data_IF_700576592059
#
_entry.id   IF_700576592059
#
_cell.length_a   1.000
_cell.length_b   1.000
_cell.length_c   1.000
_cell.angle_alpha   90.00
_cell.angle_beta   90.00
_cell.angle_gamma   90.00
#
_symmetry.space_group_name_H-M   'P 1'
#
loop_
_entity.id
_entity.type
_entity.pdbx_description
1 polymer ?
#
# COMPACT_ATOMS: atom_id res chain seq x y z
N UNK A 1 20.43 43.90 -47.99
CA UNK A 1 20.71 42.50 -48.21
C UNK A 1 20.67 42.31 -46.63
N UNK A 2 19.99 41.99 -45.34
CA UNK A 2 20.26 41.41 -44.59
C UNK A 2 19.97 40.20 -44.18
N UNK A 3 21.64 39.48 -43.54
CA UNK A 3 21.86 38.07 -42.91
C UNK A 3 20.78 37.78 -41.94
N UNK A 4 19.94 37.24 -41.32
CA UNK A 4 18.98 36.87 -40.60
C UNK A 4 20.09 36.51 -39.50
N UNK A 5 20.17 36.89 -38.50
CA UNK A 5 21.14 36.65 -37.23
C UNK A 5 19.95 35.87 -36.28
N UNK A 6 19.75 34.35 -36.90
CA UNK A 6 19.24 33.40 -36.15
C UNK A 6 19.50 33.23 -34.69
N UNK A 7 18.93 33.79 -34.03
CA UNK A 7 19.29 33.94 -32.68
C UNK A 7 19.11 32.26 -32.35
N UNK A 8 20.59 31.97 -31.56
CA UNK A 8 20.49 30.74 -30.94
C UNK A 8 19.65 30.61 -29.59
N UNK A 9 18.58 29.74 -29.82
CA UNK A 9 17.77 29.90 -29.30
C UNK A 9 18.52 28.68 -28.18
N UNK A 10 18.62 29.03 -27.01
CA UNK A 10 19.15 28.22 -25.60
C UNK A 10 18.20 27.41 -25.82
N UNK A 11 18.94 25.70 -26.09
CA UNK A 11 18.68 25.22 -25.67
C UNK A 11 17.77 24.55 -24.21
N UNK A 12 16.13 24.96 -25.00
CA UNK A 12 15.09 24.72 -23.53
C UNK A 12 16.26 23.35 -22.38
N UNK A 13 16.33 23.18 -21.28
CA UNK A 13 16.89 22.40 -20.30
C UNK A 13 15.85 21.12 -20.46
N UNK A 14 16.41 20.27 -20.21
CA UNK A 14 16.33 19.05 -19.94
C UNK A 14 15.05 18.91 -19.14
N UNK A 15 14.08 19.15 -19.36
CA UNK A 15 12.89 18.58 -18.24
C UNK A 15 12.09 20.14 -18.25
N UNK A 16 10.97 20.43 -18.82
CA UNK A 16 10.34 21.22 -18.56
C UNK A 16 9.40 20.60 -17.25
N UNK A 17 8.70 21.61 -16.47
CA UNK A 17 7.48 21.08 -15.51
C UNK A 17 6.67 20.56 -15.61
N UNK A 18 6.20 20.44 -16.76
CA UNK A 18 5.14 19.56 -17.94
C UNK A 18 5.98 17.88 -17.56
N UNK A 19 7.14 17.64 -18.14
CA UNK A 19 7.43 16.49 -18.13
C UNK A 19 7.87 16.12 -16.70
N UNK A 20 8.49 16.62 -15.87
CA UNK A 20 8.79 16.48 -14.87
C UNK A 20 7.48 15.52 -13.99
N UNK A 21 6.14 16.74 -14.34
CA UNK A 21 5.06 16.12 -13.40
C UNK A 21 3.96 15.04 -14.30
N UNK A 22 4.59 14.70 -15.62
CA UNK A 22 4.06 13.22 -16.29
C UNK A 22 5.09 11.98 -15.81
N UNK A 23 6.05 12.05 -15.88
CA UNK A 23 7.16 10.82 -15.35
C UNK A 23 6.80 10.41 -13.67
N UNK A 24 6.42 11.67 -12.98
CA UNK A 24 5.42 11.23 -11.04
C UNK A 24 4.26 10.89 -11.34
N UNK A 25 3.43 11.20 -12.36
CA UNK A 25 1.85 10.39 -12.66
C UNK A 25 2.18 9.00 -12.77
N UNK A 26 3.18 9.10 -13.84
CA UNK A 26 3.51 7.59 -14.87
C UNK A 26 3.82 6.48 -13.71
N UNK A 27 4.64 7.44 -12.85
CA UNK A 27 5.47 6.22 -12.02
C UNK A 27 4.55 5.66 -10.83
N UNK A 28 3.36 6.57 -9.93
CA UNK A 28 2.45 6.68 -9.45
C UNK A 28 1.54 5.35 -10.06
N UNK A 29 1.33 5.66 -11.32
CA UNK A 29 0.16 4.38 -11.97
C UNK A 29 0.67 2.90 -11.98
N UNK A 30 1.84 3.49 -12.45
CA UNK A 30 2.95 1.94 -12.26
C UNK A 30 3.12 1.10 -10.96
N UNK A 31 3.15 1.99 -10.08
CA UNK A 31 2.94 1.46 -8.88
C UNK A 31 1.25 1.30 -7.72
N UNK A 32 0.31 1.78 -8.58
CA UNK A 32 -0.82 1.13 -8.09
C UNK A 32 -1.01 -0.01 -9.15
N UNK A 33 -0.80 -0.35 -10.19
CA UNK A 33 -0.92 -1.66 -10.56
C UNK A 33 -0.10 -2.91 -10.09
N UNK A 34 0.89 -2.43 -9.72
CA UNK A 34 1.59 -3.61 -8.92
C UNK A 34 1.19 -3.71 -7.72
N UNK A 35 0.30 -2.54 -6.65
CA UNK A 35 -0.18 -2.29 -5.57
C UNK A 35 -1.40 -3.59 -5.81
N UNK A 36 -2.36 -3.61 -7.19
CA UNK A 36 -3.41 -4.08 -7.43
C UNK A 36 -2.95 -5.68 -7.43
N UNK A 37 -2.11 -5.70 -8.34
CA UNK A 37 -1.53 -7.47 -8.53
C UNK A 37 -1.38 -7.84 -7.00
N UNK A 38 -0.52 -6.96 -6.19
CA UNK A 38 -0.59 -7.50 -4.38
C UNK A 38 -1.48 -7.99 -4.07
N UNK A 39 -2.51 -6.95 -4.23
CA UNK A 39 -3.94 -6.96 -3.57
C UNK A 39 -4.56 -8.45 -3.94
N UNK A 40 -4.07 -8.67 -5.16
CA UNK A 40 -5.53 -9.78 -5.81
C UNK A 40 -4.78 -11.42 -5.44
N UNK A 41 -3.05 -11.28 -5.65
CA UNK A 41 -2.56 -12.45 -4.85
C UNK A 41 -2.91 -12.66 -3.37
N UNK A 42 -2.52 -11.50 -2.26
CA UNK A 42 -3.33 -11.82 -1.17
C UNK A 42 -4.72 -12.52 -1.18
N UNK A 43 -5.98 -11.99 -1.96
CA UNK A 43 -6.94 -12.24 -2.12
C UNK A 43 -6.94 -13.88 -2.28
N UNK A 44 -5.85 -14.16 -3.47
CA UNK A 44 -6.08 -15.70 -3.93
C UNK A 44 -5.76 -16.41 -2.73
N UNK A 45 -4.70 -16.21 -2.15
CA UNK A 45 -4.07 -17.02 -0.98
C UNK A 45 -5.64 -17.32 0.48
N UNK A 46 -6.24 -16.11 0.57
CA UNK A 46 -7.28 -16.61 1.50
C UNK A 46 -8.26 -16.93 1.04
N UNK A 47 -8.44 -16.96 -0.63
CA UNK A 47 -9.36 -18.01 -1.19
C UNK A 47 -8.96 -19.84 -1.25
N UNK A 48 -7.48 -19.72 -1.54
CA UNK A 48 -7.20 -20.64 -1.07
C UNK A 48 -7.34 -21.54 0.19
N UNK A 49 -6.91 -20.76 1.21
CA UNK A 49 -7.08 -21.08 2.76
C UNK A 49 -8.35 -21.75 3.25
N UNK A 50 -9.77 -20.90 2.27
CA UNK A 50 -11.24 -20.93 2.29
C UNK A 50 -11.42 -22.25 1.72
N UNK A 51 -10.83 -22.78 0.55
CA UNK A 51 -11.09 -23.93 0.01
C UNK A 51 -10.54 -25.41 0.79
N UNK A 52 -9.77 -25.15 1.67
CA UNK A 52 -8.92 -26.20 2.61
C UNK A 52 -9.96 -26.41 3.45
N UNK A 53 -10.45 -25.31 3.81
CA UNK A 53 -11.39 -25.27 5.66
C UNK A 53 -10.89 -23.98 6.63
N UNK A 54 -10.21 -23.75 6.02
CA UNK A 54 -9.53 -22.17 7.37
C UNK A 54 -10.48 -21.13 6.90
N UNK A 55 -11.20 -20.69 8.18
CA UNK A 55 -11.47 -19.18 8.21
C UNK A 55 -11.10 -18.24 8.13
N UNK A 56 -11.18 -17.43 6.59
CA UNK A 56 -10.03 -16.31 6.48
C UNK A 56 -10.68 -15.17 7.11
N UNK A 57 -11.46 -15.33 7.83
CA UNK A 57 -11.58 -13.83 8.49
C UNK A 57 -10.96 -13.98 9.77
N UNK A 58 -10.55 -15.31 10.51
CA UNK A 58 -9.97 -15.15 11.90
C UNK A 58 -8.27 -15.34 11.44
N UNK A 59 -7.93 -15.93 10.04
CA UNK A 59 -6.64 -15.80 9.23
C UNK A 59 -6.23 -14.03 9.35
N UNK A 60 -7.15 -13.79 8.82
CA UNK A 60 -7.11 -11.68 8.48
C UNK A 60 -6.94 -11.34 9.97
N UNK A 61 -7.78 -11.57 11.30
CA UNK A 61 -7.73 -10.92 12.49
C UNK A 61 -5.89 -11.38 13.01
N UNK A 62 -5.36 -13.10 12.78
CA UNK A 62 -3.81 -13.13 12.80
C UNK A 62 -3.23 -12.57 12.56
N UNK A 63 -3.17 -12.46 11.14
CA UNK A 63 -2.35 -11.34 10.34
C UNK A 63 -2.05 -9.98 10.98
N UNK A 64 -2.91 -9.31 11.53
CA UNK A 64 -3.30 -7.99 12.55
C UNK A 64 -2.48 -7.95 13.48
N UNK A 65 -2.95 -9.13 13.95
CA UNK A 65 -2.22 -9.11 15.35
C UNK A 65 -0.57 -9.34 15.34
N UNK A 66 -0.40 -10.00 14.35
CA UNK A 66 1.32 -10.94 13.74
C UNK A 66 1.88 -8.88 13.54
N UNK A 67 1.45 -8.19 12.75
CA UNK A 67 1.99 -6.64 12.85
C UNK A 67 2.09 -6.01 13.70
N UNK A 68 1.68 -6.40 15.03
CA UNK A 68 1.88 -5.00 16.55
C UNK A 68 2.96 -6.08 16.95
N UNK A 69 3.77 -5.00 17.63
CA UNK A 69 4.94 -4.99 18.48
C UNK A 69 4.26 -5.88 19.48
N UNK A 70 5.29 -7.17 19.74
CA UNK A 70 4.77 -7.69 21.10
C UNK A 70 3.94 -7.14 22.13
N UNK A 71 5.08 -6.14 22.90
CA UNK A 71 4.22 -4.98 23.93
C UNK A 71 2.91 -4.50 23.27
N UNK A 72 2.68 -4.57 22.47
CA UNK A 72 1.54 -3.47 21.87
C UNK A 72 0.46 -4.48 22.05
N UNK A 73 0.19 -5.45 21.35
CA UNK A 73 -0.51 -6.85 22.04
C UNK A 73 -0.78 -7.18 23.10
N UNK A 74 0.18 -7.51 23.96
CA UNK A 74 -0.31 -8.05 25.32
C UNK A 74 -0.82 -6.92 26.13
N UNK A 75 -0.50 -5.61 26.03
CA UNK A 75 -1.36 -4.81 26.41
C UNK A 75 -2.75 -4.85 26.07
N UNK A 76 -2.82 -4.60 24.70
CA UNK A 76 -4.28 -4.91 24.18
C UNK A 76 -5.29 -6.04 24.50
N UNK A 77 -4.24 -7.21 24.67
CA UNK A 77 -4.76 -8.78 25.18
C UNK A 77 -5.17 -8.41 26.60
N UNK A 78 -4.22 -7.45 27.76
CA UNK A 78 -5.15 -7.76 29.07
C UNK A 78 -6.40 -6.55 29.13
N UNK A 79 -6.52 -4.83 28.42
CA UNK A 79 -7.63 -4.01 28.32
C UNK A 79 -8.85 -5.34 27.59
N UNK A 80 -8.48 -6.14 26.20
CA UNK A 80 -9.49 -6.85 26.02
C UNK A 80 -10.18 -8.20 27.51
N UNK A 81 -9.36 -8.17 28.06
CA UNK A 81 -9.55 -9.62 28.91
C UNK A 81 -10.16 -8.91 30.00
N UNK A 82 -10.24 -7.66 30.29
CA UNK A 82 -9.97 -6.86 31.13
C UNK A 82 -11.81 -6.55 31.18
N UNK A 83 -12.32 -6.03 30.03
CA UNK A 83 -13.57 -5.74 29.28
C UNK A 83 -14.23 -7.36 29.30
N UNK A 84 -13.61 -8.50 28.58
CA UNK A 84 -14.55 -9.25 28.48
C UNK A 84 -14.71 -9.92 30.23
N UNK A 85 -14.02 -10.07 30.66
CA UNK A 85 -14.43 -10.41 32.47
C UNK A 85 -15.43 -9.28 33.10
N UNK A 86 -15.41 -8.41 32.83
CA UNK A 86 -16.65 -7.26 33.11
C UNK A 86 -18.11 -7.56 32.17
N UNK A 87 -17.82 -8.22 31.17
CA UNK A 87 -19.01 -8.34 30.37
C UNK A 87 -19.69 -10.07 31.03
N UNK A 88 -19.01 -10.52 31.24
CA UNK A 88 -19.27 -12.16 31.95
C UNK A 88 -18.66 -13.02 30.89
N UNK A 89 -18.01 -12.72 29.55
CA UNK A 89 -17.68 -13.21 28.22
C UNK A 89 -16.33 -14.17 28.58
N UNK A 90 -16.11 -14.89 29.57
CA UNK A 90 -14.79 -15.74 29.67
C UNK A 90 -15.42 -16.96 29.85
#
# INVERSE_FOLDING_TARGET
MAEADLAERPARDATSTDDRLRLLIERVERLEEEKKGLADDIRDVYAEAKAVGYDSKIMRQIVRLRKMKPDDRREMEMVLDTYKAALGLG
#
